data_IF_154020584689
#
_entry.id   IF_154020584689
#
_cell.length_a   1.000
_cell.length_b   1.000
_cell.length_c   1.000
_cell.angle_alpha   90.00
_cell.angle_beta   90.00
_cell.angle_gamma   90.00
#
_symmetry.space_group_name_H-M   'P 1'
#
loop_
_entity.id
_entity.type
_entity.pdbx_description
1 polymer ?
#
# COMPACT_ATOMS: atom_id res chain seq x y z
N UNK A 1 9.01 -18.84 -4.45
CA UNK A 1 8.70 -18.22 -5.74
C UNK A 1 9.59 -16.96 -5.62
N UNK A 2 10.73 -16.92 -6.58
CA UNK A 2 11.48 -15.89 -6.22
C UNK A 2 11.00 -14.91 -7.14
N UNK A 3 11.06 -13.39 -6.46
CA UNK A 3 10.59 -12.80 -7.37
C UNK A 3 11.77 -11.88 -8.44
N UNK A 4 11.57 -11.89 -9.47
CA UNK A 4 12.13 -11.65 -10.71
C UNK A 4 13.17 -10.07 -10.45
N UNK A 5 14.34 -9.96 -10.69
CA UNK A 5 14.84 -8.47 -10.94
C UNK A 5 14.21 -7.55 -12.23
N UNK A 6 13.70 -8.12 -12.66
CA UNK A 6 12.91 -7.16 -13.69
C UNK A 6 11.21 -6.53 -12.88
N UNK A 7 10.61 -7.22 -12.12
CA UNK A 7 9.57 -7.42 -11.46
C UNK A 7 10.05 -6.31 -10.33
N UNK A 8 11.20 -6.38 -9.68
CA UNK A 8 11.47 -5.52 -8.75
C UNK A 8 12.08 -4.31 -9.11
N UNK A 9 12.50 -4.04 -10.11
CA UNK A 9 12.73 -2.83 -11.16
C UNK A 9 11.43 -2.39 -11.28
N UNK A 10 10.24 -2.37 -11.66
CA UNK A 10 8.94 -1.92 -11.69
C UNK A 10 8.14 -1.90 -10.62
N UNK A 11 8.38 -2.92 -9.64
CA UNK A 11 7.28 -2.03 -8.33
C UNK A 11 8.69 -0.82 -7.90
N UNK A 12 9.82 -1.13 -7.78
CA UNK A 12 10.20 0.57 -7.38
C UNK A 12 10.01 1.58 -8.47
N UNK A 13 10.06 1.68 -9.71
CA UNK A 13 9.19 2.63 -10.54
C UNK A 13 7.52 2.89 -10.08
N UNK A 14 6.85 1.91 -9.93
CA UNK A 14 5.56 2.19 -9.42
C UNK A 14 5.63 2.98 -8.11
N UNK A 15 6.70 2.56 -6.80
CA UNK A 15 6.43 2.88 -5.44
C UNK A 15 7.17 4.33 -6.04
N UNK A 16 8.08 4.94 -6.75
CA UNK A 16 8.88 6.28 -7.49
C UNK A 16 7.65 7.23 -7.62
N UNK A 17 6.98 6.96 -8.67
CA UNK A 17 5.61 7.66 -8.85
C UNK A 17 4.53 7.98 -8.12
N UNK A 18 4.53 7.03 -7.06
CA UNK A 18 3.53 7.61 -5.73
C UNK A 18 4.30 8.26 -4.63
N UNK A 19 5.42 8.58 -4.89
CA UNK A 19 6.75 9.10 -3.60
C UNK A 19 6.52 11.03 -3.85
N UNK A 20 5.86 11.27 -2.63
CA UNK A 20 5.37 12.63 -2.39
C UNK A 20 3.87 12.58 -2.21
N UNK A 21 3.42 11.47 -2.82
CA UNK A 21 1.50 12.20 -2.15
C UNK A 21 1.55 11.14 -1.03
N UNK A 22 1.58 12.20 0.06
CA UNK A 22 1.71 11.87 1.55
C UNK A 22 0.40 11.85 2.15
N UNK A 23 -0.69 11.50 1.31
CA UNK A 23 -1.90 12.04 1.94
C UNK A 23 -2.91 10.48 0.98
N UNK A 24 -3.19 9.54 1.80
CA UNK A 24 -4.03 8.31 1.28
C UNK A 24 -3.00 6.88 1.20
N UNK A 25 -3.89 6.04 1.28
CA UNK A 25 -3.26 4.62 1.11
C UNK A 25 -2.32 4.06 0.10
N UNK A 26 -2.35 4.61 -1.31
CA UNK A 26 -1.33 4.18 -2.51
C UNK A 26 -0.54 4.76 -1.72
N UNK A 27 -0.15 6.41 -1.09
CA UNK A 27 1.11 7.11 -0.69
C UNK A 27 2.19 6.27 0.25
N UNK A 28 1.51 5.85 1.34
CA UNK A 28 1.91 4.84 2.26
C UNK A 28 2.43 3.46 1.55
N UNK A 29 1.39 3.16 1.01
CA UNK A 29 1.82 1.88 0.48
C UNK A 29 2.84 2.32 -0.41
N UNK A 30 3.43 2.90 -1.03
CA UNK A 30 4.25 3.22 -2.06
C UNK A 30 5.85 3.41 -1.12
N UNK A 31 5.27 4.07 -0.05
CA UNK A 31 6.44 4.35 1.02
C UNK A 31 7.64 2.73 1.94
N UNK A 32 6.25 2.22 1.76
CA UNK A 32 6.74 0.50 2.53
C UNK A 32 7.21 -0.43 1.69
N UNK A 33 6.82 -0.42 0.43
CA UNK A 33 7.27 -0.82 -1.39
C UNK A 33 8.48 -0.50 -1.46
N UNK A 34 8.89 1.06 -1.23
CA UNK A 34 10.41 1.79 -1.42
C UNK A 34 11.06 1.55 -0.61
N UNK A 35 11.06 1.12 1.09
CA UNK A 35 11.64 0.81 2.01
C UNK A 35 12.33 -0.92 1.78
N UNK A 36 11.11 -1.63 1.56
CA UNK A 36 11.16 -2.85 1.50
C UNK A 36 11.93 -3.85 0.43
N UNK A 37 12.09 -2.66 -0.57
CA UNK A 37 12.99 -2.54 -1.99
C UNK A 37 14.19 -2.44 -1.61
N UNK A 38 14.65 -1.75 -0.46
CA UNK A 38 15.84 -1.23 -0.25
C UNK A 38 16.72 -2.17 0.85
N UNK A 39 15.90 -2.56 1.94
CA UNK A 39 16.11 -3.59 2.73
C UNK A 39 16.84 -4.91 2.04
N UNK A 40 15.88 -5.49 0.84
CA UNK A 40 15.99 -6.72 0.25
C UNK A 40 17.16 -6.05 -0.39
N UNK A 41 17.70 -5.07 -1.26
CA UNK A 41 18.75 -5.02 -2.10
C UNK A 41 20.22 -4.80 -0.47
N UNK A 42 20.25 -4.05 0.68
CA UNK A 42 21.17 -4.39 1.58
C UNK A 42 21.31 -5.75 1.75
N UNK A 43 20.28 -6.51 2.11
CA UNK A 43 20.59 -8.25 2.17
C UNK A 43 21.10 -8.96 1.05
N UNK A 44 20.72 -8.67 0.07
CA UNK A 44 21.37 -9.03 -1.32
C UNK A 44 22.97 -8.85 -1.12
N UNK A 45 23.25 -7.88 -0.99
CA UNK A 45 24.70 -7.20 -1.05
C UNK A 45 25.24 -7.76 0.18
N UNK A 46 24.90 -8.15 1.51
CA UNK A 46 25.39 -8.74 2.45
C UNK A 46 25.38 -10.42 2.44
N UNK A 47 24.48 -11.06 1.98
CA UNK A 47 24.68 -12.45 1.11
C UNK A 47 26.11 -12.43 0.29
N UNK A 48 26.13 -11.68 -0.65
CA UNK A 48 26.79 -11.80 -1.71
C UNK A 48 28.81 -11.34 -1.25
N UNK A 49 28.62 -10.75 0.17
CA UNK A 49 29.88 -10.38 0.77
C UNK A 49 30.14 -11.67 1.59
N UNK A 50 29.39 -12.00 2.32
CA UNK A 50 29.31 -13.25 3.05
C UNK A 50 29.85 -15.06 2.12
N UNK A 51 29.12 -15.09 0.69
CA UNK A 51 29.56 -15.90 -0.31
C UNK A 51 31.00 -15.27 -0.38
N UNK A 52 31.27 -14.31 -1.29
CA UNK A 52 32.70 -14.47 -0.82
C UNK A 52 33.96 -14.35 0.02
N UNK A 53 33.30 -14.26 1.45
CA UNK A 53 34.10 -14.33 2.35
C UNK A 53 34.17 -15.85 3.00
N UNK A 54 33.18 -16.85 2.52
CA UNK A 54 33.07 -18.40 2.84
C UNK A 54 33.98 -18.82 1.80
N UNK A 55 33.92 -18.32 0.34
CA UNK A 55 34.93 -18.84 -0.67
C UNK A 55 36.66 -18.70 -0.13
N UNK A 56 36.85 -17.55 0.40
CA UNK A 56 38.61 -17.09 0.68
C UNK A 56 38.77 -17.79 1.64
N UNK A 57 38.04 -17.90 2.90
CA UNK A 57 38.05 -18.65 3.77
C UNK A 57 38.28 -20.51 3.01
N UNK A 58 37.09 -20.96 2.34
CA UNK A 58 37.49 -22.73 1.67
C UNK A 58 39.09 -22.72 0.77
N UNK A 59 38.96 -21.04 0.53
CA UNK A 59 40.64 -21.55 -0.37
C UNK A 59 41.82 -21.43 0.44
N UNK A 60 41.90 -20.89 1.82
CA UNK A 60 43.00 -20.47 2.50
C UNK A 60 43.01 -21.88 3.41
N UNK A 61 41.45 -22.62 3.55
CA UNK A 61 41.69 -24.15 4.23
C UNK A 61 42.54 -25.39 3.45
N UNK A 62 41.90 -24.80 1.84
CA UNK A 62 42.41 -25.92 0.74
C UNK A 62 44.11 -25.59 0.82
N UNK A 63 44.79 -24.16 0.57
CA UNK A 63 46.16 -24.22 0.49
C UNK A 63 46.87 -24.63 2.06
N UNK A 64 46.15 -24.70 3.07
CA UNK A 64 46.82 -25.06 4.32
C UNK A 64 46.78 -26.36 4.19
N UNK A 65 45.63 -27.22 3.69
CA UNK A 65 45.42 -28.51 3.88
C UNK A 65 46.67 -28.94 2.64
N UNK A 66 47.06 -28.45 1.72
CA UNK A 66 48.38 -28.73 0.60
C UNK A 66 49.70 -28.60 1.21
N UNK A 67 50.18 -27.40 2.13
CA UNK A 67 50.92 -26.85 2.65
C UNK A 67 51.63 -27.73 3.81
N UNK A 68 50.76 -28.64 4.42
CA UNK A 68 51.18 -29.58 5.67
C UNK A 68 50.97 -30.77 4.74
N UNK A 69 51.09 -31.42 3.82
CA UNK A 69 51.32 -32.44 3.21
C UNK A 69 51.07 -33.74 4.44
N UNK A 70 50.07 -33.63 4.95
CA UNK A 70 49.11 -34.51 6.04
C UNK A 70 48.37 -34.79 5.88
N UNK A 71 48.11 -36.19 5.32
CA UNK A 71 47.05 -36.50 4.90
C UNK A 71 45.68 -36.18 5.90
N UNK A 72 44.28 -36.29 5.25
CA UNK A 72 43.23 -35.94 6.24
C UNK A 72 43.52 -36.92 7.50
N UNK A 73 43.38 -36.36 8.54
CA UNK A 73 43.24 -37.36 10.03
C UNK A 73 42.30 -38.29 9.82
N UNK A 74 42.80 -39.73 9.68
CA UNK A 74 41.88 -41.07 9.32
C UNK A 74 41.08 -40.95 10.95
N UNK A 75 40.17 -40.83 11.09
CA UNK A 75 39.02 -40.83 12.57
C UNK A 75 39.69 -42.71 12.53
N UNK A 76 40.31 -42.53 13.42
CA UNK A 76 40.50 -43.91 14.11
C UNK A 76 39.77 -44.12 15.25
N UNK A 77 38.50 -44.77 14.63
CA UNK A 77 37.24 -45.51 15.18
C UNK A 77 37.76 -46.29 16.42
N UNK A 78 38.34 -46.43 17.46
CA UNK A 78 38.38 -47.78 18.46
C UNK A 78 37.74 -49.35 17.72
N UNK A 79 38.04 -50.18 17.67
CA UNK A 79 37.69 -51.62 17.25
C UNK A 79 35.74 -51.53 17.81
N UNK A 80 35.43 -51.37 18.82
CA UNK A 80 33.96 -51.29 19.61
C UNK A 80 32.93 -50.77 18.72
N UNK A 81 33.30 -49.72 17.92
CA UNK A 81 32.45 -49.33 16.74
C UNK A 81 32.09 -49.82 15.68
N UNK A 82 32.65 -50.88 15.32
CA UNK A 82 32.62 -51.45 14.22
C UNK A 82 31.27 -51.96 14.20
N UNK A 83 30.74 -52.70 15.39
CA UNK A 83 29.68 -53.90 15.50
C UNK A 83 28.17 -52.64 15.60
N UNK A 84 28.41 -51.56 15.52
CA UNK A 84 26.82 -50.92 15.53
C UNK A 84 25.83 -51.17 14.47
N UNK A 85 25.26 -51.83 14.23
CA UNK A 85 24.53 -52.83 13.33
C UNK A 85 23.28 -51.83 14.19
N UNK A 86 22.26 -50.75 13.01
CA UNK A 86 21.61 -49.89 13.70
C UNK A 86 20.09 -51.07 14.21
N UNK A 87 20.09 -50.34 15.18
CA UNK A 87 18.47 -51.37 15.88
C UNK A 87 17.53 -50.50 15.52
N UNK A 88 16.61 -50.73 15.45
CA UNK A 88 15.09 -49.85 15.28
C UNK A 88 14.79 -49.16 16.57
N UNK A 89 14.95 -47.89 16.11
CA UNK A 89 15.00 -46.62 17.54
C UNK A 89 13.58 -47.15 18.23
N UNK A 90 13.79 -47.31 19.39
CA UNK A 90 12.85 -47.32 20.53
C UNK A 90 11.89 -45.47 20.60
N UNK A 91 10.82 -45.21 21.14
CA UNK A 91 9.93 -44.26 20.62
C UNK A 91 10.26 -43.17 22.06
N UNK A 92 10.85 -42.37 21.87
CA UNK A 92 10.91 -41.14 22.51
C UNK A 92 10.09 -40.45 23.25
N UNK A 93 10.63 -40.34 24.98
CA UNK A 93 9.71 -40.21 25.80
C UNK A 93 8.93 -38.56 25.88
N UNK A 94 7.94 -37.98 26.23
CA UNK A 94 7.47 -36.79 26.26
C UNK A 94 8.22 -35.56 26.70
N UNK A 95 8.63 -35.03 25.62
CA UNK A 95 9.80 -33.54 26.09
C UNK A 95 9.08 -32.77 27.45
N UNK A 96 10.09 -33.15 28.48
CA UNK A 96 10.24 -31.73 29.21
C UNK A 96 10.43 -30.53 28.84
N UNK A 97 9.58 -29.78 28.94
CA UNK A 97 9.32 -27.76 27.75
C UNK A 97 10.21 -27.31 29.48
N UNK A 98 11.17 -27.07 29.01
CA UNK A 98 12.26 -26.18 29.88
C UNK A 98 11.73 -24.54 30.20
N UNK A 99 11.64 -23.68 31.11
CA UNK A 99 11.15 -22.87 31.10
C UNK A 99 11.75 -21.55 30.84
N UNK A 100 11.15 -20.59 29.43
CA UNK A 100 11.95 -20.00 28.59
C UNK A 100 12.76 -19.09 29.21
N UNK A 101 13.90 -18.33 28.31
CA UNK A 101 14.98 -18.02 29.14
C UNK A 101 14.41 -16.00 28.64
N UNK A 102 14.84 -15.32 29.92
CA UNK A 102 14.50 -14.06 29.74
C UNK A 102 15.28 -13.30 28.37
N UNK A 103 14.27 -12.92 27.80
CA UNK A 103 15.16 -11.87 27.26
C UNK A 103 15.60 -10.12 27.70
N UNK A 104 17.16 -9.87 27.41
CA UNK A 104 17.37 -8.49 27.32
C UNK A 104 16.31 -7.29 27.20
N UNK A 105 15.74 -7.09 28.19
CA UNK A 105 14.99 -5.38 27.67
C UNK A 105 16.16 -4.31 27.75
N UNK A 106 16.19 -3.52 26.87
CA UNK A 106 17.30 -2.43 26.68
C UNK A 106 16.87 -1.29 27.63
N UNK A 107 17.38 -0.76 28.64
CA UNK A 107 17.22 0.13 29.59
C UNK A 107 16.47 1.26 29.42
N UNK A 108 15.53 2.13 29.86
CA UNK A 108 14.93 2.92 29.57
C UNK A 108 15.86 4.27 29.29
N UNK A 109 17.16 4.41 29.86
CA UNK A 109 17.48 5.46 29.72
C UNK A 109 18.26 5.25 28.37
N UNK A 110 18.32 4.49 27.50
CA UNK A 110 18.88 4.01 26.18
C UNK A 110 18.17 4.15 24.93
N UNK A 111 16.53 3.73 25.63
CA UNK A 111 15.11 4.32 24.83
C UNK A 111 14.72 6.01 24.54
N UNK A 112 15.21 6.51 26.39
CA UNK A 112 14.91 8.17 25.80
C UNK A 112 16.09 8.68 25.01
N UNK A 113 17.32 8.29 25.23
CA UNK A 113 18.32 9.08 24.09
C UNK A 113 18.25 8.54 22.86
N UNK A 114 17.54 7.42 22.55
CA UNK A 114 17.53 7.11 21.16
C UNK A 114 16.21 7.94 20.68
N UNK A 115 14.97 8.17 21.61
CA UNK A 115 14.13 9.48 21.19
C UNK A 115 14.54 10.61 21.03
N UNK A 116 15.56 11.33 21.72
CA UNK A 116 15.46 12.27 21.90
C UNK A 116 16.62 12.70 20.66
N UNK A 117 17.49 11.55 20.14
CA UNK A 117 18.06 11.31 18.67
C UNK A 117 17.33 11.70 17.30
N UNK A 118 15.95 10.71 17.60
CA UNK A 118 14.99 10.59 16.57
C UNK A 118 14.31 11.97 16.36
N UNK A 119 13.77 12.42 17.68
CA UNK A 119 13.17 14.02 17.54
C UNK A 119 13.91 15.50 16.93
N UNK A 120 15.66 15.67 17.48
CA UNK A 120 16.67 16.18 16.23
C UNK A 120 16.82 16.10 15.49
N UNK A 121 17.02 14.60 15.04
CA UNK A 121 16.49 14.16 13.19
C UNK A 121 15.65 14.91 12.60
N UNK A 122 14.11 14.66 13.16
CA UNK A 122 12.88 15.22 12.49
C UNK A 122 12.90 16.30 12.37
N UNK A 123 13.63 17.42 13.45
CA UNK A 123 13.85 18.52 13.80
C UNK A 123 14.66 19.32 12.38
N UNK A 124 15.66 18.81 12.44
CA UNK A 124 16.78 18.64 10.97
C UNK A 124 15.91 18.80 9.70
N UNK A 125 15.32 17.90 9.22
CA UNK A 125 14.73 17.33 8.48
C UNK A 125 13.36 18.62 7.85
N UNK A 126 12.80 18.93 9.15
CA UNK A 126 11.67 20.01 8.85
C UNK A 126 12.65 21.20 8.14
N UNK A 127 13.49 21.57 8.79
CA UNK A 127 14.36 22.75 8.96
C UNK A 127 14.86 23.08 7.19
N UNK A 128 15.15 21.46 7.02
CA UNK A 128 15.68 21.22 5.53
C UNK A 128 14.71 21.55 4.23
N UNK A 129 13.08 21.00 4.96
CA UNK A 129 12.40 20.78 3.55
C UNK A 129 11.59 22.37 3.85
N UNK A 130 12.12 23.11 4.76
CA UNK A 130 11.50 24.62 4.47
C UNK A 130 12.41 25.93 3.98
N UNK A 131 13.26 25.37 3.24
CA UNK A 131 14.72 26.05 2.03
C UNK A 131 14.58 25.40 1.12
N UNK A 132 14.11 24.40 0.16
CA UNK A 132 14.37 23.89 -1.10
C UNK A 132 15.55 24.60 -2.02
N UNK A 133 15.53 25.87 -1.93
CA UNK A 133 16.47 26.67 -2.94
C UNK A 133 18.02 26.43 -2.33
N UNK A 134 18.45 26.26 -1.22
CA UNK A 134 19.90 26.86 -0.63
C UNK A 134 20.79 25.24 -1.49
N UNK A 135 20.81 25.05 -2.63
CA UNK A 135 21.63 24.09 -2.90
C UNK A 135 22.81 24.51 -4.02
N UNK A 136 24.03 24.07 -3.96
CA UNK A 136 25.15 24.15 -4.31
C UNK A 136 25.43 25.14 -5.67
N UNK A 137 26.22 25.91 -6.03
CA UNK A 137 26.31 27.08 -6.37
C UNK A 137 27.32 26.33 -8.14
N UNK A 138 27.58 25.32 -8.00
CA UNK A 138 27.75 24.90 -9.15
C UNK A 138 27.67 23.90 -9.84
N UNK A 139 25.93 23.98 -9.89
CA UNK A 139 24.89 23.54 -11.61
C UNK A 139 24.25 24.74 -11.96
N UNK A 140 24.79 25.85 -11.65
CA UNK A 140 24.29 27.45 -12.37
C UNK A 140 24.54 26.97 -13.82
N UNK A 141 25.15 26.23 -14.54
CA UNK A 141 25.65 26.76 -15.89
C UNK A 141 25.80 26.05 -17.01
N UNK A 142 24.12 25.00 -17.16
CA UNK A 142 23.44 24.91 -18.21
C UNK A 142 22.39 25.21 -18.35
N UNK A 143 21.62 25.20 -19.40
CA UNK A 143 19.80 26.25 -19.49
C UNK A 143 19.71 27.39 -19.09
N UNK A 144 19.50 28.45 -19.81
CA UNK A 144 18.90 29.67 -19.58
C UNK A 144 17.39 29.54 -19.72
N UNK A 145 16.50 28.76 -18.87
CA UNK A 145 15.35 28.72 -18.67
C UNK A 145 14.78 29.88 -17.73
N UNK A 146 14.42 30.60 -18.14
CA UNK A 146 13.41 31.14 -17.11
C UNK A 146 12.75 30.84 -16.20
N UNK A 147 13.29 30.97 -14.73
CA UNK A 147 12.83 30.60 -13.68
C UNK A 147 11.18 30.53 -13.46
N UNK A 148 10.80 29.29 -13.38
CA UNK A 148 8.84 28.81 -13.86
C UNK A 148 8.28 29.46 -12.25
N UNK A 149 7.97 30.32 -12.43
CA UNK A 149 7.13 31.25 -11.64
C UNK A 149 6.37 29.58 -10.54
N UNK A 150 6.70 30.12 -8.97
CA UNK A 150 6.12 29.23 -8.10
C UNK A 150 4.41 29.07 -8.51
N UNK A 151 3.89 27.95 -8.76
CA UNK A 151 2.47 27.83 -9.18
C UNK A 151 1.87 27.85 -7.33
N UNK A 152 1.12 29.18 -7.39
CA UNK A 152 0.03 29.01 -6.07
C UNK A 152 -0.67 28.40 -6.47
N UNK A 153 -0.99 27.79 -5.79
CA UNK A 153 -2.60 27.06 -5.27
C UNK A 153 -3.94 28.05 -4.70
N UNK A 154 -4.68 28.33 -5.73
CA UNK A 154 -5.68 28.96 -5.62
C UNK A 154 -6.02 28.59 -3.70
N UNK A 155 -6.81 30.18 -2.84
CA UNK A 155 -6.61 29.87 -1.93
C UNK A 155 -8.99 29.58 -1.73
N UNK A 156 -9.26 28.63 -1.13
CA UNK A 156 -10.70 28.78 -1.31
C UNK A 156 -10.93 30.19 -1.09
N UNK A 157 -12.10 30.68 -2.60
CA UNK A 157 -12.84 31.85 -2.81
C UNK A 157 -11.92 33.09 -3.29
N UNK A 158 -10.95 32.69 -4.12
CA UNK A 158 -9.82 33.46 -4.99
C UNK A 158 -11.12 33.91 -6.24
N UNK A 159 -11.65 34.43 -6.41
CA UNK A 159 -12.27 35.20 -7.78
C UNK A 159 -11.34 35.16 -9.14
N UNK A 160 -11.34 34.71 -9.85
CA UNK A 160 -10.80 34.42 -11.38
C UNK A 160 -11.41 35.69 -12.01
N UNK A 161 -10.36 36.57 -12.24
CA UNK A 161 -10.73 37.71 -13.30
C UNK A 161 -10.31 37.53 -15.23
N UNK A 162 -11.15 37.09 -15.77
CA UNK A 162 -10.78 36.97 -17.23
C UNK A 162 -10.52 38.10 -17.71
N UNK A 163 -9.41 38.41 -18.93
CA UNK A 163 -9.26 39.69 -19.57
C UNK A 163 -10.85 40.24 -20.30
N UNK A 164 -11.85 39.38 -20.50
CA UNK A 164 -13.37 40.50 -20.79
C UNK A 164 -13.85 41.21 -19.76
N UNK A 165 -12.88 40.96 -18.37
CA UNK A 165 -13.85 41.57 -17.61
C UNK A 165 -14.91 40.30 -16.76
N UNK A 166 -15.00 39.35 -17.13
CA UNK A 166 -15.94 38.25 -16.63
C UNK A 166 -15.28 38.31 -14.83
N UNK A 167 -16.03 37.52 -14.18
CA UNK A 167 -15.49 37.33 -12.32
C UNK A 167 -16.21 36.19 -12.59
N UNK A 168 -15.60 34.65 -12.03
CA UNK A 168 -15.66 33.78 -11.75
C UNK A 168 -15.37 33.35 -10.94
N UNK A 169 -15.86 32.17 -9.44
CA UNK A 169 -15.23 31.73 -8.62
C UNK A 169 -14.51 30.85 -9.22
N UNK A 170 -13.22 30.72 -8.89
CA UNK A 170 -11.95 29.58 -9.40
C UNK A 170 -12.47 28.36 -8.92
N UNK A 171 -13.30 28.21 -7.67
CA UNK A 171 -14.07 26.75 -7.52
C UNK A 171 -15.33 26.47 -7.54
N UNK A 172 -16.03 25.40 -7.62
CA UNK A 172 -17.73 25.33 -7.23
C UNK A 172 -17.51 24.85 -6.13
N UNK A 173 -17.71 25.78 -4.98
CA UNK A 173 -18.37 25.68 -3.47
C UNK A 173 -18.00 24.32 -2.83
N UNK A 174 -16.66 24.09 -3.01
CA UNK A 174 -15.79 22.66 -2.52
C UNK A 174 -16.13 21.39 -2.31
N UNK A 175 -16.95 21.56 -4.12
CA UNK A 175 -16.66 19.98 -5.03
C UNK A 175 -16.13 20.23 -6.23
N UNK A 176 -15.23 18.99 -5.88
CA UNK A 176 -14.54 18.75 -6.99
C UNK A 176 -14.46 17.94 -7.73
N UNK A 177 -15.36 18.00 -8.88
CA UNK A 177 -15.68 17.14 -9.94
C UNK A 177 -14.69 16.62 -10.87
N UNK A 178 -13.66 17.21 -11.18
CA UNK A 178 -12.20 16.90 -11.64
C UNK A 178 -11.95 15.57 -10.96
N UNK A 179 -11.97 15.57 -9.84
CA UNK A 179 -11.82 14.44 -9.54
C UNK A 179 -12.05 13.36 -9.69
N UNK A 180 -13.65 13.34 -9.92
CA UNK A 180 -14.08 12.14 -9.77
C UNK A 180 -13.51 11.12 -10.78
N UNK A 181 -13.25 9.53 -10.62
CA UNK A 181 -12.80 8.93 -11.85
C UNK A 181 -13.29 8.96 -12.82
N UNK A 182 -13.22 9.07 -13.81
CA UNK A 182 -13.78 9.04 -15.52
C UNK A 182 -14.24 7.95 -15.26
N UNK A 183 -13.11 6.65 -15.15
CA UNK A 183 -13.32 5.22 -14.94
C UNK A 183 -14.40 4.69 -14.38
N UNK A 184 -14.82 5.28 -13.60
CA UNK A 184 -15.99 4.93 -12.32
C UNK A 184 -17.37 5.58 -13.25
N UNK A 185 -17.16 6.71 -13.45
CA UNK A 185 -18.44 7.38 -14.28
C UNK A 185 -18.76 6.48 -15.39
N UNK A 186 -18.32 5.96 -16.03
CA UNK A 186 -18.43 5.47 -17.34
C UNK A 186 -18.71 4.03 -16.73
N UNK A 187 -18.79 3.19 -16.02
CA UNK A 187 -19.18 2.01 -15.62
C UNK A 187 -20.65 2.28 -15.03
N UNK A 188 -20.61 3.26 -14.53
CA UNK A 188 -22.14 4.19 -14.00
C UNK A 188 -23.01 4.55 -15.27
N UNK A 189 -22.16 4.90 -15.86
CA UNK A 189 -22.79 5.56 -17.39
C UNK A 189 -23.73 4.45 -18.10
N UNK A 190 -22.64 2.96 -17.76
CA UNK A 190 -23.02 1.63 -18.96
C UNK A 190 -24.00 0.91 -18.31
N UNK A 191 -24.36 1.35 -16.97
CA UNK A 191 -25.78 0.54 -15.94
C UNK A 191 -26.70 1.47 -16.61
N UNK A 192 -26.45 2.57 -16.81
CA UNK A 192 -27.49 3.57 -17.03
C UNK A 192 -28.12 3.28 -18.92
N UNK A 193 -27.05 2.69 -19.67
CA UNK A 193 -27.70 2.57 -20.76
C UNK A 193 -28.47 1.23 -21.17
N UNK A 194 -28.02 0.44 -19.94
CA UNK A 194 -28.77 -0.81 -20.47
C UNK A 194 -30.07 -0.76 -18.96
N UNK A 195 -30.05 0.15 -18.47
CA UNK A 195 -31.54 0.57 -17.55
C UNK A 195 -32.68 0.80 -18.62
N UNK A 196 -31.77 2.00 -19.52
CA UNK A 196 -32.64 2.68 -20.64
C UNK A 196 -33.08 1.73 -21.90
N UNK A 197 -32.42 0.66 -21.86
CA UNK A 197 -32.63 -0.27 -23.03
C UNK A 197 -33.45 -1.06 -22.83
N UNK A 198 -33.66 -1.40 -21.33
CA UNK A 198 -34.67 -2.18 -20.66
C UNK A 198 -36.17 -1.53 -20.05
N UNK A 199 -35.72 -0.65 -20.04
CA UNK A 199 -36.85 -0.04 -19.28
C UNK A 199 -37.65 1.69 -20.16
N UNK A 200 -36.68 2.49 -20.81
CA UNK A 200 -36.93 2.99 -21.66
C UNK A 200 -36.08 4.66 -20.81
N UNK A 201 -35.79 5.05 -21.18
CA UNK A 201 -34.92 6.58 -20.39
C UNK A 201 -35.87 7.25 -19.63
N UNK A 202 -35.06 7.36 -18.47
CA UNK A 202 -35.80 8.17 -17.21
C UNK A 202 -36.32 7.32 -16.31
N UNK A 203 -36.53 6.32 -16.85
CA UNK A 203 -37.61 5.37 -15.97
C UNK A 203 -37.37 5.13 -14.15
N UNK A 204 -36.26 5.64 -14.22
CA UNK A 204 -35.59 5.64 -12.58
C UNK A 204 -35.84 7.03 -12.03
N UNK A 205 -36.13 8.23 -12.74
CA UNK A 205 -37.14 8.99 -12.16
C UNK A 205 -38.02 9.01 -11.69
N UNK A 206 -39.12 7.96 -12.20
CA UNK A 206 -40.54 7.89 -11.43
C UNK A 206 -40.38 7.17 -9.97
N UNK A 207 -39.40 7.23 -9.33
CA UNK A 207 -39.17 6.93 -7.77
C UNK A 207 -38.61 5.25 -7.74
N UNK A 208 -37.66 5.03 -6.83
CA UNK A 208 -37.45 3.56 -6.19
C UNK A 208 -36.85 3.91 -4.54
N UNK A 209 -37.39 3.15 -3.48
CA UNK A 209 -37.58 3.50 -2.46
C UNK A 209 -35.81 3.10 -1.79
N UNK A 210 -35.44 3.74 -0.96
CA UNK A 210 -33.78 4.00 -0.64
C UNK A 210 -33.24 2.52 -0.56
N UNK A 211 -34.69 1.65 0.26
CA UNK A 211 -34.26 0.33 0.74
C UNK A 211 -33.62 -0.73 -0.14
N UNK A 212 -34.43 -0.13 -0.86
CA UNK A 212 -34.41 -1.39 -2.46
C UNK A 212 -33.43 -1.39 -2.95
N UNK A 213 -32.86 0.02 -3.55
CA UNK A 213 -31.91 0.48 -4.45
C UNK A 213 -30.54 0.03 -3.46
N UNK A 214 -30.43 0.02 -1.59
CA UNK A 214 -29.16 -0.36 -1.35
C UNK A 214 -29.24 -1.72 -0.87
N UNK A 215 -30.31 -2.56 -1.20
CA UNK A 215 -30.46 -4.23 -1.34
C UNK A 215 -29.39 -4.39 -2.54
N UNK A 216 -29.93 -3.77 -3.61
CA UNK A 216 -29.11 -4.17 -4.60
C UNK A 216 -27.75 -3.73 -5.13
N UNK A 217 -27.64 -2.40 -4.21
CA UNK A 217 -26.18 -2.61 -4.14
C UNK A 217 -25.27 -3.63 -2.95
N UNK A 218 -25.79 -3.85 -2.24
CA UNK A 218 -25.38 -4.66 -1.34
C UNK A 218 -24.83 -6.08 -2.44
N UNK A 219 -25.70 -6.59 -3.08
CA UNK A 219 -25.78 -7.85 -3.71
C UNK A 219 -25.12 -8.21 -4.66
N UNK A 220 -25.16 -6.84 -5.73
CA UNK A 220 -24.11 -7.03 -6.54
C UNK A 220 -22.33 -7.08 -5.99
N UNK A 221 -22.07 -6.17 -4.73
CA UNK A 221 -20.84 -5.88 -3.89
C UNK A 221 -20.79 -7.35 -3.48
N UNK A 222 -21.35 -8.05 -3.07
CA UNK A 222 -21.08 -9.89 -2.45
C UNK A 222 -21.18 -10.72 -3.78
N UNK A 223 -21.71 -10.19 -5.05
CA UNK A 223 -21.46 -11.14 -6.22
C UNK A 223 -19.99 -10.52 -6.63
N UNK A 224 -19.41 -9.58 -6.80
CA UNK A 224 -18.18 -9.11 -6.96
C UNK A 224 -17.03 -9.62 -5.74
N UNK A 225 -17.42 -9.47 -4.94
CA UNK A 225 -16.64 -10.35 -4.16
C UNK A 225 -16.50 -11.79 -4.02
N UNK A 226 -17.74 -12.83 -4.11
CA UNK A 226 -17.88 -13.81 -4.64
C UNK A 226 -16.73 -14.25 -5.75
N UNK A 227 -16.12 -13.18 -6.72
CA UNK A 227 -15.95 -13.59 -8.00
C UNK A 227 -16.33 -13.57 -9.20
N UNK A 228 -17.60 -12.93 -9.08
CA UNK A 228 -18.52 -13.28 -10.43
C UNK A 228 -18.02 -12.15 -11.29
N UNK A 229 -17.85 -11.94 -12.16
CA UNK A 229 -17.60 -11.10 -13.86
C UNK A 229 -18.64 -11.21 -14.61
N UNK A 230 -19.41 -11.86 -14.31
CA UNK A 230 -20.47 -12.17 -16.00
C UNK A 230 -21.39 -10.54 -15.97
N UNK A 231 -21.13 -9.68 -15.50
CA UNK A 231 -21.60 -8.26 -15.62
C UNK A 231 -20.89 -7.37 -14.89
N UNK A 232 -21.09 -5.87 -14.80
CA UNK A 232 -20.21 -5.10 -14.44
C UNK A 232 -20.94 -4.79 -13.03
N UNK A 233 -20.47 -5.77 -12.10
CA UNK A 233 -21.38 -5.42 -10.81
C UNK A 233 -20.82 -3.96 -10.20
N UNK A 234 -19.86 -3.44 -10.39
CA UNK A 234 -19.17 -2.36 -9.34
C UNK A 234 -20.12 -1.15 -9.97
N UNK A 235 -20.49 -1.00 -11.13
CA UNK A 235 -20.89 0.19 -11.92
C UNK A 235 -22.81 -0.16 -11.77
N UNK A 236 -23.15 -1.47 -11.48
CA UNK A 236 -24.24 -1.41 -11.00
C UNK A 236 -24.62 -1.01 -9.44
N UNK A 237 -23.66 -1.37 -8.46
CA UNK A 237 -23.47 -0.82 -7.32
C UNK A 237 -23.28 0.25 -7.45
N UNK A 238 -22.21 1.13 -7.93
CA UNK A 238 -22.24 2.17 -7.80
C UNK A 238 -23.43 3.54 -8.45
N UNK A 239 -24.36 2.97 -8.68
CA UNK A 239 -25.60 3.57 -9.93
C UNK A 239 -26.46 3.28 -8.86
N UNK A 240 -27.18 2.16 -7.89
CA UNK A 240 -28.16 2.24 -7.09
C UNK A 240 -27.71 2.57 -5.72
N UNK A 241 -26.22 3.02 -5.68
CA UNK A 241 -25.44 4.45 -4.38
C UNK A 241 -25.97 5.83 -4.70
N UNK A 242 -26.16 6.10 -5.99
CA UNK A 242 -26.36 7.04 -6.49
C UNK A 242 -27.98 7.21 -6.78
N UNK A 243 -28.56 6.60 -7.24
CA UNK A 243 -29.64 6.74 -7.32
C UNK A 243 -30.47 6.31 -6.03
N UNK A 244 -29.95 5.68 -5.37
CA UNK A 244 -30.32 6.24 -3.93
C UNK A 244 -30.33 7.45 -3.11
N UNK A 245 -28.94 8.06 -3.23
CA UNK A 245 -28.90 9.62 -2.53
C UNK A 245 -29.97 10.45 -3.45
N UNK A 246 -30.21 10.56 -4.41
CA UNK A 246 -30.96 11.10 -5.59
C UNK A 246 -32.70 10.83 -4.91
N UNK A 247 -33.15 9.28 -4.83
CA UNK A 247 -34.43 8.77 -3.96
C UNK A 247 -34.42 9.40 -2.66
N UNK A 248 -33.41 9.71 -1.84
CA UNK A 248 -33.89 9.85 -0.07
C UNK A 248 -33.76 11.59 -0.27
N UNK A 249 -33.30 12.27 -1.27
CA UNK A 249 -33.40 13.82 -1.24
C UNK A 249 -34.69 14.24 -2.13
N UNK A 250 -35.07 13.57 -3.24
CA UNK A 250 -36.37 14.06 -3.93
C UNK A 250 -37.85 13.16 -3.48
N UNK A 251 -37.71 11.92 -2.80
CA UNK A 251 -38.65 11.49 -2.39
C UNK A 251 -39.06 10.75 -0.89
N UNK A 252 -38.84 11.74 -0.09
CA UNK A 252 -38.83 11.76 1.31
C UNK A 252 -40.00 11.01 1.97
N UNK A 253 -40.93 10.38 1.18
CA UNK A 253 -42.56 9.91 1.17
C UNK A 253 -42.25 8.76 1.04
N UNK A 254 -41.76 7.97 -0.16
CA UNK A 254 -41.31 6.94 -0.10
C UNK A 254 -40.33 6.31 0.78
N UNK A 255 -39.51 6.90 1.24
CA UNK A 255 -38.59 6.81 2.19
C UNK A 255 -39.16 6.69 3.69
N UNK A 256 -39.99 7.16 4.06
CA UNK A 256 -40.64 7.30 5.13
C UNK A 256 -41.29 5.72 6.08
N UNK A 257 -40.36 5.43 7.25
CA UNK A 257 -40.84 4.34 7.54
C UNK A 257 -39.92 3.04 7.16
N UNK A 258 -39.16 3.47 6.11
CA UNK A 258 -38.62 1.82 5.08
C UNK A 258 -37.18 2.01 5.76
N UNK A 259 -36.49 2.69 6.76
CA UNK A 259 -35.53 2.88 6.88
C UNK A 259 -35.29 2.54 8.20
N UNK A 260 -33.90 1.90 8.98
CA UNK A 260 -33.96 1.27 10.14
C UNK A 260 -33.41 2.93 10.86
N UNK A 261 -34.08 2.82 12.23
CA UNK A 261 -34.00 3.89 12.95
C UNK A 261 -32.67 3.97 14.15
N UNK A 262 -32.24 4.89 14.85
CA UNK A 262 -31.25 4.94 16.00
C UNK A 262 -30.89 3.42 16.46
N UNK A 263 -30.04 3.00 16.84
CA UNK A 263 -30.04 1.51 17.37
C UNK A 263 -30.31 0.52 16.63
N UNK A 264 -30.09 0.43 15.33
CA UNK A 264 -31.04 -0.16 14.34
C UNK A 264 -31.95 -1.19 14.47
N UNK A 265 -32.54 -0.26 14.90
CA UNK A 265 -34.27 -0.54 15.08
C UNK A 265 -35.08 -0.79 13.73
N UNK A 266 -35.69 -1.75 14.24
CA UNK A 266 -36.47 -1.70 12.60
C UNK A 266 -37.25 -1.07 11.86
N UNK A 267 -37.67 -0.84 11.22
CA UNK A 267 -38.77 0.21 10.62
C UNK A 267 -40.06 -0.41 10.91
N UNK A 268 -40.75 1.08 11.36
CA UNK A 268 -42.33 0.84 11.76
C UNK A 268 -43.27 0.22 10.84
N UNK A 269 -43.42 -0.72 10.65
CA UNK A 269 -45.02 -1.20 10.54
C UNK A 269 -45.59 -0.92 10.28
#
# INVERSE_FOLDING_TARGET
>A
MTLTDEYIAEARQRAYRFQGAWTGTSGALAADTARLITERTKLMDTITELERANAALRDAIAARNSDQGEAPPTLNLPAEYAEYTLTPAEPVPEAVFEDPVPVSVTPPEQLEAMWAAIKERQQKLQERIRDPYAADPLERRVIGEPAATPVVLPQPGTTSKFGTGAVRSDTFEGVRYDLVSPIGLREVARACAEGAEKYADFNWERGMPVHDLLNHAIAHVYQFLAGDRSEPHLGHAAWNLLAAIHSHELWPDLNEGTLRGPGCRPPKT
#
